data_IF_662558614619
#
_entry.id   IF_662558614619
#
_cell.length_a   1.000
_cell.length_b   1.000
_cell.length_c   1.000
_cell.angle_alpha   90.00
_cell.angle_beta   90.00
_cell.angle_gamma   90.00
#
_symmetry.space_group_name_H-M   'P 1'
#
loop_
_entity.id
_entity.type
_entity.pdbx_description
1 polymer ?
#
# COMPACT_ATOMS: atom_id res chain seq x y z
N UNK A 1 18.18 15.24 -17.32
CA UNK A 1 18.90 16.47 -16.65
C UNK A 1 19.50 15.91 -15.91
N UNK A 2 20.89 16.10 -15.42
CA UNK A 2 21.99 15.91 -14.82
C UNK A 2 21.08 16.10 -13.07
N UNK A 3 21.06 14.75 -12.12
CA UNK A 3 20.89 15.53 -10.68
C UNK A 3 22.21 15.92 -10.51
N UNK A 4 22.47 17.20 -9.90
CA UNK A 4 23.35 17.58 -9.48
C UNK A 4 23.09 17.84 -8.42
N UNK A 5 24.04 17.48 -7.61
CA UNK A 5 24.20 17.72 -6.43
C UNK A 5 24.23 19.20 -6.01
N UNK A 6 23.03 19.67 -5.19
CA UNK A 6 23.26 20.76 -4.59
C UNK A 6 24.95 21.25 -3.87
N UNK A 7 24.85 22.63 -4.67
CA UNK A 7 26.03 23.62 -3.95
C UNK A 7 26.19 23.35 -2.85
N UNK A 8 25.86 23.66 -1.82
CA UNK A 8 25.71 23.73 -0.67
C UNK A 8 26.27 22.65 0.15
N UNK A 9 25.62 21.74 -0.58
CA UNK A 9 26.06 19.78 0.62
C UNK A 9 27.33 19.67 -0.28
N UNK A 10 27.74 19.85 -1.37
CA UNK A 10 29.00 19.70 -1.72
C UNK A 10 30.23 20.53 -1.09
N UNK A 11 29.64 22.01 -0.58
CA UNK A 11 30.61 23.13 0.60
C UNK A 11 30.41 22.11 1.95
N UNK A 12 29.93 21.83 2.46
CA UNK A 12 29.98 21.08 3.64
C UNK A 12 30.64 19.54 3.86
N UNK A 13 30.26 19.16 2.56
CA UNK A 13 31.44 17.97 2.37
C UNK A 13 32.81 17.59 2.10
N UNK A 14 33.22 19.16 1.85
CA UNK A 14 34.64 19.34 1.73
C UNK A 14 34.95 19.64 3.06
N UNK A 15 34.25 20.85 4.08
CA UNK A 15 34.82 20.61 5.08
C UNK A 15 35.18 19.77 6.19
N UNK A 16 34.96 18.49 5.90
CA UNK A 16 34.27 17.33 6.58
C UNK A 16 36.02 16.50 6.43
N UNK A 17 36.89 16.80 5.06
CA UNK A 17 37.62 15.91 4.49
C UNK A 17 38.98 16.01 4.81
N UNK A 18 39.31 17.20 5.72
CA UNK A 18 40.74 18.39 6.37
C UNK A 18 41.13 17.84 7.53
N UNK A 19 40.96 16.97 8.53
CA UNK A 19 41.50 16.18 9.38
C UNK A 19 41.43 14.69 10.02
N UNK A 20 42.45 13.85 9.07
CA UNK A 20 42.76 12.67 9.54
C UNK A 20 42.27 12.01 11.13
N UNK A 21 41.33 11.07 10.78
CA UNK A 21 41.16 10.55 12.09
C UNK A 21 39.78 9.96 11.78
N UNK A 22 39.28 8.52 11.95
CA UNK A 22 38.35 8.11 11.25
C UNK A 22 37.13 8.22 12.21
N UNK A 23 35.93 9.48 12.61
CA UNK A 23 34.88 9.40 12.69
C UNK A 23 34.52 10.57 12.09
N UNK A 24 33.44 9.76 11.53
CA UNK A 24 32.52 11.07 10.96
C UNK A 24 31.79 12.05 11.63
N UNK A 25 31.94 12.93 12.02
CA UNK A 25 31.40 13.67 12.87
C UNK A 25 30.04 14.24 12.52
N UNK A 26 28.70 13.79 13.08
CA UNK A 26 27.70 13.96 12.41
C UNK A 26 27.02 15.70 12.91
N UNK A 27 26.21 16.05 11.82
CA UNK A 27 25.64 17.46 12.17
C UNK A 27 24.86 17.24 12.98
N UNK A 28 25.09 18.27 14.60
CA UNK A 28 23.96 18.36 15.57
C UNK A 28 23.57 20.01 15.27
N UNK A 29 24.17 20.89 14.62
CA UNK A 29 23.26 22.51 14.60
C UNK A 29 21.93 22.26 13.99
N UNK A 30 20.89 22.53 14.59
CA UNK A 30 19.55 22.38 14.56
C UNK A 30 19.31 23.45 13.28
N UNK A 31 20.16 24.75 13.32
CA UNK A 31 19.79 25.81 12.15
C UNK A 31 20.54 25.18 10.42
N UNK A 32 21.17 24.70 10.52
CA UNK A 32 21.72 23.54 9.31
C UNK A 32 20.82 22.24 9.44
N UNK A 33 20.27 21.50 10.10
CA UNK A 33 18.87 21.31 9.58
C UNK A 33 17.51 21.59 8.88
N UNK A 34 17.19 22.84 10.01
CA UNK A 34 15.85 23.09 9.53
C UNK A 34 15.99 23.55 7.59
N UNK A 35 17.33 24.26 7.44
CA UNK A 35 17.98 25.11 6.06
C UNK A 35 17.90 23.60 5.18
N UNK A 36 18.23 22.37 5.48
CA UNK A 36 18.16 21.45 4.98
C UNK A 36 16.96 21.12 4.48
N UNK A 37 16.12 20.52 5.69
CA UNK A 37 14.23 20.46 5.43
C UNK A 37 14.29 21.39 4.72
N UNK A 38 14.28 22.89 4.77
CA UNK A 38 13.67 23.92 3.89
C UNK A 38 13.88 23.25 2.10
N UNK A 39 15.06 23.15 2.10
CA UNK A 39 15.64 22.22 0.72
C UNK A 39 14.63 21.20 -0.10
N UNK A 40 14.91 20.40 0.83
CA UNK A 40 14.45 18.82 0.89
C UNK A 40 12.89 19.21 0.78
N UNK A 41 11.87 19.87 1.15
CA UNK A 41 10.48 20.18 1.27
C UNK A 41 10.55 21.09 -0.29
N UNK A 42 10.93 21.79 -0.84
CA UNK A 42 10.97 22.57 -1.95
C UNK A 42 11.37 21.80 -3.35
N UNK A 43 12.17 20.62 -3.22
CA UNK A 43 12.40 19.83 -4.29
C UNK A 43 11.31 18.47 -4.03
N UNK A 44 11.27 17.94 -3.10
CA UNK A 44 10.34 17.00 -2.46
C UNK A 44 8.78 17.59 -3.50
N UNK A 45 8.53 18.57 -2.88
CA UNK A 45 6.92 19.17 -3.93
C UNK A 45 7.14 19.08 -5.07
N UNK A 46 7.67 19.63 -5.91
CA UNK A 46 7.59 19.35 -7.10
C UNK A 46 7.99 17.92 -7.85
N UNK A 47 8.36 17.05 -7.16
CA UNK A 47 8.80 15.70 -7.64
C UNK A 47 7.55 14.62 -7.24
N UNK A 48 6.87 15.29 -6.12
CA UNK A 48 5.45 14.78 -5.87
C UNK A 48 4.29 15.00 -6.68
N UNK A 49 4.91 16.13 -6.87
CA UNK A 49 3.38 16.48 -8.09
C UNK A 49 3.29 16.10 -9.37
N UNK A 50 4.52 15.76 -9.77
CA UNK A 50 4.94 15.35 -10.61
C UNK A 50 4.60 13.55 -10.67
N UNK A 51 5.06 13.05 -10.24
CA UNK A 51 4.25 11.57 -9.68
C UNK A 51 3.27 11.74 -9.48
N UNK A 52 2.45 12.54 -9.02
CA UNK A 52 1.15 12.38 -8.15
C UNK A 52 -0.30 12.18 -9.75
N UNK A 53 0.04 13.99 -10.30
CA UNK A 53 -0.12 13.58 -11.81
C UNK A 53 0.04 12.74 -12.68
N UNK A 54 0.94 12.06 -12.75
CA UNK A 54 0.97 10.99 -13.47
C UNK A 54 -0.11 9.60 -12.72
N UNK A 55 -0.05 9.35 -11.47
CA UNK A 55 -0.77 8.36 -11.52
C UNK A 55 -2.14 8.69 -11.49
N UNK A 56 -2.28 9.66 -11.17
CA UNK A 56 -3.53 10.28 -11.80
C UNK A 56 -4.06 9.92 -13.44
N UNK A 57 -3.64 10.50 -13.98
CA UNK A 57 -3.53 10.16 -15.21
C UNK A 57 -3.56 8.91 -15.47
N UNK A 58 -2.63 8.01 -15.31
CA UNK A 58 -2.91 6.55 -15.46
C UNK A 58 -4.41 5.95 -15.13
N UNK A 59 -4.85 6.68 -13.84
CA UNK A 59 -5.81 5.69 -12.89
C UNK A 59 -7.21 6.35 -13.61
N UNK A 60 -7.19 7.19 -14.29
CA UNK A 60 -7.97 7.96 -14.51
C UNK A 60 -7.90 7.49 -16.71
N UNK A 61 -7.17 7.54 -16.77
CA UNK A 61 -7.15 6.68 -18.38
C UNK A 61 -5.63 5.09 -18.53
N UNK A 62 -6.11 4.17 -18.54
CA UNK A 62 -5.78 3.18 -18.47
C UNK A 62 -5.22 2.46 -19.60
N UNK A 63 -3.70 2.92 -20.22
CA UNK A 63 -3.14 3.04 -21.28
C UNK A 63 -1.80 2.44 -21.07
N UNK A 64 -1.31 1.71 -22.05
CA UNK A 64 0.30 1.41 -21.56
C UNK A 64 1.23 2.80 -21.47
N UNK A 65 1.08 3.35 -22.44
CA UNK A 65 1.94 4.73 -22.40
C UNK A 65 1.45 5.47 -21.07
N UNK A 66 0.45 5.77 -20.79
CA UNK A 66 0.71 6.63 -19.41
C UNK A 66 0.89 5.55 -18.54
N UNK A 67 1.00 3.91 -17.78
CA UNK A 67 1.66 3.23 -17.13
C UNK A 67 3.02 3.14 -16.66
N UNK A 68 3.74 3.39 -18.30
CA UNK A 68 5.53 4.23 -18.44
C UNK A 68 5.37 5.18 -17.77
N UNK A 69 5.07 6.18 -18.55
CA UNK A 69 4.85 7.63 -17.65
C UNK A 69 4.63 7.43 -16.16
N UNK A 70 3.93 6.69 -15.36
CA UNK A 70 3.72 6.30 -13.91
C UNK A 70 4.79 6.18 -13.57
N UNK A 71 5.65 4.96 -13.86
CA UNK A 71 6.76 4.22 -13.43
C UNK A 71 7.85 4.94 -13.76
N UNK A 72 8.24 5.80 -14.87
CA UNK A 72 9.19 6.78 -14.83
C UNK A 72 8.94 7.61 -13.94
N UNK A 73 7.86 8.68 -13.58
CA UNK A 73 8.06 9.23 -12.61
C UNK A 73 7.98 9.19 -10.87
N UNK A 74 7.13 7.86 -10.74
CA UNK A 74 7.76 7.21 -9.59
C UNK A 74 9.08 6.73 -9.04
N UNK A 75 10.08 6.01 -10.14
CA UNK A 75 11.51 6.04 -10.52
C UNK A 75 12.13 6.94 -9.55
N UNK A 76 11.76 8.49 -10.40
CA UNK A 76 12.51 9.51 -10.26
C UNK A 76 12.71 10.29 -8.50
N UNK A 77 10.86 9.75 -8.37
CA UNK A 77 10.88 9.89 -6.83
C UNK A 77 11.43 9.16 -5.93
N UNK A 78 11.30 7.81 -5.88
CA UNK A 78 11.99 7.01 -5.03
C UNK A 78 13.51 7.09 -4.96
N UNK A 79 14.56 7.32 -6.52
CA UNK A 79 15.17 7.89 -6.37
C UNK A 79 16.06 9.23 -5.05
N UNK A 80 15.42 10.47 -5.52
CA UNK A 80 15.34 11.26 -4.31
C UNK A 80 14.69 11.11 -2.93
N UNK A 81 13.86 9.80 -2.73
CA UNK A 81 13.69 9.74 -1.46
C UNK A 81 14.68 8.48 -0.79
N UNK A 82 15.35 8.27 -1.72
CA UNK A 82 16.45 7.23 -1.17
C UNK A 82 18.05 8.00 -0.91
N UNK A 83 17.87 8.94 -1.60
CA UNK A 83 18.76 10.17 -1.47
C UNK A 83 18.85 11.22 0.12
N UNK A 84 17.07 11.21 0.17
CA UNK A 84 16.95 11.91 1.30
C UNK A 84 17.08 11.17 2.42
N UNK A 85 16.37 10.10 2.87
CA UNK A 85 16.71 9.06 3.74
C UNK A 85 18.53 8.47 4.11
N UNK A 86 18.98 8.55 2.56
CA UNK A 86 21.00 8.38 2.82
C UNK A 86 21.01 9.88 3.70
N UNK A 87 20.47 10.74 3.16
CA UNK A 87 21.33 12.60 3.59
C UNK A 87 21.18 12.73 4.87
N UNK A 88 19.66 11.98 5.38
CA UNK A 88 19.37 11.68 6.86
C UNK A 88 20.74 11.54 7.87
N UNK A 89 21.53 10.11 7.70
CA UNK A 89 22.74 9.71 8.28
C UNK A 89 23.54 10.60 8.41
N UNK A 90 24.04 11.93 7.86
CA UNK A 90 25.16 12.97 7.95
C UNK A 90 24.62 13.81 9.36
N UNK A 91 23.06 13.64 10.04
CA UNK A 91 22.86 14.54 11.24
C UNK A 91 22.79 13.40 12.20
N UNK A 92 22.93 13.68 13.35
CA UNK A 92 22.49 13.09 14.73
C UNK A 92 21.09 13.56 15.14
N UNK A 93 20.17 12.83 14.18
CA UNK A 93 19.03 13.86 14.61
C UNK A 93 18.13 13.32 15.74
N UNK A 94 18.42 12.23 16.53
CA UNK A 94 17.95 11.81 17.71
C UNK A 94 19.08 12.46 18.92
N UNK A 95 19.85 13.69 18.67
CA UNK A 95 20.08 14.08 19.98
C UNK A 95 19.71 15.40 19.60
N UNK A 96 18.44 15.73 18.75
CA UNK A 96 18.24 17.47 18.58
C UNK A 96 17.85 17.82 19.87
N UNK A 97 16.59 18.99 19.55
CA UNK A 97 16.19 19.62 20.85
C UNK A 97 14.68 19.20 20.64
N UNK A 98 15.03 20.02 19.37
CA UNK A 98 13.20 20.41 19.11
C UNK A 98 12.83 18.83 18.43
N UNK A 99 11.86 18.27 18.75
CA UNK A 99 10.91 17.48 18.56
C UNK A 99 10.47 17.29 17.08
N UNK A 100 9.90 18.24 16.45
CA UNK A 100 9.63 18.44 15.76
C UNK A 100 10.40 18.51 14.46
N UNK A 101 11.56 18.89 14.56
CA UNK A 101 12.63 18.42 13.80
C UNK A 101 13.24 17.06 13.85
N UNK A 102 13.49 16.28 14.85
CA UNK A 102 13.45 14.98 15.45
C UNK A 102 12.36 14.39 14.38
N UNK A 103 11.02 14.48 14.20
CA UNK A 103 10.01 13.99 14.20
C UNK A 103 9.76 13.73 12.74
N UNK A 104 10.31 14.96 11.93
CA UNK A 104 10.52 14.84 10.47
C UNK A 104 11.68 14.56 9.88
N UNK A 105 12.99 13.96 10.63
CA UNK A 105 13.98 13.51 10.31
C UNK A 105 13.87 11.60 10.44
N UNK A 106 12.56 11.28 11.16
CA UNK A 106 12.26 9.93 12.01
C UNK A 106 11.72 9.66 10.35
N UNK A 107 10.87 9.81 10.56
CA UNK A 107 10.03 9.97 8.54
C UNK A 107 10.85 10.13 7.56
N UNK A 108 11.84 11.02 7.38
CA UNK A 108 12.84 11.19 6.28
C UNK A 108 14.08 10.14 5.87
N UNK A 109 14.15 9.37 7.42
CA UNK A 109 15.44 8.25 7.53
C UNK A 109 14.76 7.11 6.79
N UNK A 110 13.34 7.38 6.79
CA UNK A 110 12.73 5.51 6.24
C UNK A 110 12.65 5.84 4.71
N UNK A 111 13.13 5.28 4.15
CA UNK A 111 13.40 5.10 2.27
C UNK A 111 12.13 4.69 2.18
N UNK A 112 11.32 3.47 2.66
CA UNK A 112 10.57 2.47 2.20
C UNK A 112 10.80 1.94 1.25
N UNK A 113 10.16 1.39 0.04
CA UNK A 113 10.77 0.61 -1.31
C UNK A 113 11.43 1.66 -1.88
N UNK A 114 12.12 2.73 -1.56
CA UNK A 114 12.62 3.38 -2.52
C UNK A 114 14.34 2.87 -1.82
N UNK A 115 14.71 1.95 -0.70
CA UNK A 115 15.79 1.66 -0.36
C UNK A 115 16.16 0.35 -1.15
N UNK A 116 15.14 -0.16 -1.89
CA UNK A 116 15.89 -1.45 -2.57
C UNK A 116 16.41 -1.26 -4.31
N UNK A 117 17.17 -1.58 -5.28
CA UNK A 117 17.04 -1.48 -6.21
C UNK A 117 16.69 -0.51 -7.48
N UNK A 118 16.96 0.50 -8.22
CA UNK A 118 15.91 0.74 -9.63
C UNK A 118 15.22 -0.43 -9.73
N UNK A 119 16.12 -1.54 -10.51
CA UNK A 119 15.14 -2.61 -10.98
C UNK A 119 14.04 -3.49 -10.04
N UNK A 120 14.06 -3.34 -8.74
CA UNK A 120 13.64 -3.54 -7.89
C UNK A 120 12.58 -3.20 -7.71
N UNK A 121 12.34 -1.45 -7.39
CA UNK A 121 11.39 -0.69 -7.62
C UNK A 121 10.39 -0.80 -8.59
N UNK A 122 11.27 -0.77 -10.12
CA UNK A 122 10.09 -0.92 -10.96
C UNK A 122 9.70 -2.06 -11.06
N UNK A 123 10.27 -3.35 -10.78
CA UNK A 123 9.28 -4.19 -10.41
C UNK A 123 8.46 -4.39 -9.65
N UNK A 124 8.49 -3.88 -8.88
CA UNK A 124 7.87 -3.70 -7.92
C UNK A 124 6.51 -2.72 -8.07
N UNK A 125 6.84 -1.29 -8.52
CA UNK A 125 5.46 -0.63 -9.39
C UNK A 125 4.75 -1.52 -10.50
N UNK A 126 5.84 -2.15 -11.61
CA UNK A 126 5.27 -3.00 -12.67
C UNK A 126 3.98 -4.18 -11.89
N UNK A 127 4.41 -4.57 -10.96
CA UNK A 127 3.88 -5.71 -10.65
C UNK A 127 2.51 -4.73 -9.79
N UNK A 128 2.70 -3.25 -9.13
CA UNK A 128 1.58 -2.80 -8.32
C UNK A 128 0.40 -2.25 -9.58
N UNK A 129 1.04 -1.66 -10.60
CA UNK A 129 0.09 -1.26 -11.56
C UNK A 129 -0.53 -2.19 -12.53
N UNK A 130 0.37 -3.92 -12.58
CA UNK A 130 -0.51 -5.08 -13.27
C UNK A 130 -1.80 -5.39 -12.36
N UNK A 131 -1.87 -5.73 -11.26
CA UNK A 131 -2.41 -5.84 -10.18
C UNK A 131 -3.43 -5.44 -10.41
N UNK A 132 -3.64 -3.81 -10.34
CA UNK A 132 -4.28 -2.60 -10.63
C UNK A 132 -5.31 -2.68 -11.91
N UNK A 133 -4.93 -2.87 -13.13
CA UNK A 133 -5.36 -2.83 -14.13
C UNK A 133 -6.10 -4.10 -14.24
N UNK A 134 -5.87 -6.03 -14.10
CA UNK A 134 -6.16 -6.67 -13.83
C UNK A 134 -7.62 -6.68 -13.00
N UNK A 135 -7.65 -6.15 -11.71
CA UNK A 135 -8.84 -6.14 -11.07
C UNK A 135 -9.44 -5.01 -11.29
N UNK A 136 -8.91 -3.75 -12.35
CA UNK A 136 -10.15 -2.70 -12.62
C UNK A 136 -10.31 -3.55 -14.69
N UNK A 137 -10.06 -3.99 -14.97
CA UNK A 137 -11.02 -4.45 -16.10
C UNK A 137 -11.40 -5.63 -16.50
N UNK A 138 -11.15 -6.56 -15.49
CA UNK A 138 -11.82 -7.63 -15.24
C UNK A 138 -13.27 -7.65 -15.28
N UNK A 139 -14.13 -9.24 -16.35
CA UNK A 139 -15.15 -9.04 -16.28
C UNK A 139 -15.69 -10.70 -16.23
N UNK A 140 -16.55 -10.71 -15.56
CA UNK A 140 -17.06 -11.86 -15.56
C UNK A 140 -18.54 -12.72 -16.35
N UNK A 141 -18.32 -13.60 -17.33
CA UNK A 141 -19.12 -13.60 -18.05
C UNK A 141 -20.14 -14.68 -17.17
N UNK A 142 -21.14 -14.96 -17.20
CA UNK A 142 -21.78 -15.76 -16.46
C UNK A 142 -22.92 -16.63 -17.89
N UNK A 143 -23.60 -17.65 -17.46
CA UNK A 143 -24.18 -18.51 -17.70
C UNK A 143 -25.36 -17.88 -18.22
N UNK A 144 -25.75 -17.37 -19.60
CA UNK A 144 -27.74 -16.70 -19.42
C UNK A 144 -26.97 -15.13 -19.84
N UNK A 145 -26.11 -14.55 -19.61
CA UNK A 145 -25.45 -13.47 -20.22
C UNK A 145 -24.20 -13.63 -21.08
N UNK A 146 -24.71 -14.24 -22.24
CA UNK A 146 -23.83 -14.32 -23.86
C UNK A 146 -23.31 -13.36 -24.51
N UNK A 147 -24.12 -11.96 -24.28
CA UNK A 147 -23.90 -10.89 -25.00
C UNK A 147 -23.19 -9.98 -23.99
N UNK A 148 -23.17 -10.20 -23.07
CA UNK A 148 -22.24 -9.25 -22.08
C UNK A 148 -22.01 -9.46 -20.48
N UNK A 149 -20.50 -9.52 -21.17
CA UNK A 149 -19.51 -10.04 -19.16
C UNK A 149 -19.77 -8.82 -18.49
N UNK A 150 -20.11 -8.97 -17.20
CA UNK A 150 -20.19 -8.42 -15.97
C UNK A 150 -19.00 -7.40 -15.95
N UNK A 151 -19.09 -6.04 -15.64
CA UNK A 151 -17.85 -5.50 -14.90
C UNK A 151 -18.17 -5.43 -12.92
N UNK A 152 -17.03 -5.64 -12.77
CA UNK A 152 -17.32 -4.93 -11.05
C UNK A 152 -18.29 -4.36 -10.42
N UNK A 153 -18.08 -3.21 -11.28
CA UNK A 153 -19.23 -1.41 -10.96
C UNK A 153 -19.54 -1.09 -12.58
N UNK A 154 -20.88 -1.14 -12.40
CA UNK A 154 -22.07 -1.10 -11.40
C UNK A 154 -22.28 -2.45 -11.82
N UNK A 155 -21.88 -3.21 -12.61
CA UNK A 155 -22.94 -4.80 -12.87
C UNK A 155 -23.25 -5.39 -11.94
N UNK A 156 -21.99 -6.34 -11.40
CA UNK A 156 -21.63 -7.30 -10.05
C UNK A 156 -22.53 -6.58 -9.42
N UNK A 157 -21.66 -5.41 -8.87
CA UNK A 157 -21.95 -4.52 -7.18
C UNK A 157 -23.81 -4.66 -6.98
N UNK A 158 -24.28 -4.27 -7.92
CA UNK A 158 -25.71 -4.24 -8.39
C UNK A 158 -26.15 -5.82 -8.06
N UNK A 159 -25.81 -6.61 -8.98
CA UNK A 159 -26.26 -8.17 -8.85
C UNK A 159 -26.03 -8.46 -7.22
N UNK A 160 -25.00 -8.35 -6.62
CA UNK A 160 -25.17 -8.97 -4.73
C UNK A 160 -25.85 -8.09 -3.97
N UNK A 161 -26.02 -7.00 -4.59
CA UNK A 161 -27.20 -5.36 -3.54
C UNK A 161 -28.55 -6.55 -4.05
N UNK A 162 -29.07 -6.67 -5.13
CA UNK A 162 -30.45 -7.00 -5.21
C UNK A 162 -31.15 -8.18 -5.15
N UNK A 163 -29.77 -9.07 -5.90
CA UNK A 163 -30.42 -10.30 -6.44
C UNK A 163 -30.48 -11.48 -5.05
N UNK A 164 -31.34 -12.33 -5.00
CA UNK A 164 -31.96 -13.62 -4.31
C UNK A 164 -31.31 -14.70 -4.84
N UNK A 165 -30.93 -15.14 -6.09
CA UNK A 165 -30.75 -16.36 -6.75
C UNK A 165 -29.30 -16.66 -6.53
N UNK A 166 -29.73 -18.10 -5.21
CA UNK A 166 -27.88 -18.35 -4.82
C UNK A 166 -27.21 -18.94 -5.42
N UNK A 167 -27.67 -19.49 -7.10
CA UNK A 167 -27.35 -20.14 -8.36
C UNK A 167 -26.00 -19.03 -8.94
N UNK A 168 -26.91 -17.99 -9.27
CA UNK A 168 -26.18 -16.64 -9.56
C UNK A 168 -25.34 -16.18 -8.85
N UNK A 169 -25.65 -15.70 -7.70
CA UNK A 169 -24.85 -15.18 -6.13
C UNK A 169 -23.11 -15.69 -6.31
N UNK A 170 -23.47 -17.42 -6.37
CA UNK A 170 -22.41 -17.82 -6.15
C UNK A 170 -21.38 -17.97 -7.90
N UNK A 171 -21.92 -18.62 -8.48
CA UNK A 171 -21.14 -18.48 -9.84
C UNK A 171 -20.40 -16.62 -10.50
N UNK A 172 -21.25 -15.81 -9.84
CA UNK A 172 -20.97 -14.40 -9.63
C UNK A 172 -19.47 -14.41 -8.61
N UNK A 173 -19.90 -14.80 -7.35
CA UNK A 173 -18.65 -14.63 -6.63
C UNK A 173 -17.49 -15.31 -6.73
N UNK A 174 -17.99 -16.66 -7.49
CA UNK A 174 -16.53 -17.41 -7.89
C UNK A 174 -16.09 -17.05 -9.30
N UNK A 175 -17.28 -16.45 -9.98
CA UNK A 175 -16.41 -16.14 -11.24
C UNK A 175 -15.64 -15.02 -11.29
N UNK A 176 -15.71 -13.85 -10.14
CA UNK A 176 -14.73 -12.80 -10.10
C UNK A 176 -13.62 -13.38 -9.49
N UNK A 177 -13.38 -14.19 -8.44
CA UNK A 177 -12.29 -14.43 -7.90
C UNK A 177 -11.19 -15.41 -9.04
N UNK A 178 -12.55 -16.05 -9.99
CA UNK A 178 -11.59 -16.74 -10.71
C UNK A 178 -10.81 -15.89 -11.99
N UNK A 179 -11.32 -14.92 -12.06
CA UNK A 179 -10.65 -13.78 -12.93
C UNK A 179 -9.95 -12.54 -13.06
N UNK A 180 -9.98 -12.80 -11.24
CA UNK A 180 -9.12 -11.49 -10.28
C UNK A 180 -8.33 -12.14 -9.64
N UNK A 181 -8.43 -12.75 -8.45
CA UNK A 181 -7.85 -13.13 -7.60
C UNK A 181 -6.67 -14.31 -7.96
N UNK A 182 -7.40 -15.17 -8.54
CA UNK A 182 -6.63 -16.34 -9.45
C UNK A 182 -5.11 -15.84 -10.21
N UNK A 183 -5.49 -14.50 -11.20
CA UNK A 183 -4.26 -14.31 -11.71
C UNK A 183 -3.11 -13.16 -11.03
N UNK A 184 -4.16 -12.65 -9.80
CA UNK A 184 -2.61 -11.92 -9.21
C UNK A 184 -1.91 -12.36 -7.92
N UNK A 185 -2.57 -13.80 -7.85
CA UNK A 185 -1.67 -14.45 -6.88
C UNK A 185 -0.14 -14.86 -6.79
N UNK A 186 0.23 -15.14 -7.93
CA UNK A 186 1.90 -14.88 -8.23
C UNK A 186 2.36 -13.60 -8.12
N UNK A 187 1.95 -12.51 -8.69
CA UNK A 187 2.04 -11.38 -8.51
C UNK A 187 2.03 -10.73 -7.27
N UNK A 188 1.26 -10.81 -6.26
CA UNK A 188 1.60 -10.54 -4.96
C UNK A 188 2.15 -11.12 -4.01
N UNK A 189 2.65 -12.49 -4.47
CA UNK A 189 3.71 -13.04 -3.53
C UNK A 189 4.50 -12.20 -4.04
N UNK A 190 4.96 -12.43 -5.06
CA UNK A 190 6.21 -11.52 -5.44
C UNK A 190 6.45 -10.12 -4.84
N UNK A 191 5.33 -8.99 -4.88
CA UNK A 191 5.34 -8.05 -4.48
C UNK A 191 5.25 -7.98 -2.71
N UNK A 192 5.03 -9.02 -2.22
CA UNK A 192 4.81 -9.18 -0.37
C UNK A 192 6.81 -9.60 -0.37
N UNK A 193 7.37 -10.25 -1.30
CA UNK A 193 9.21 -10.47 -0.90
C UNK A 193 9.66 -9.52 -1.12
N UNK A 194 9.06 -8.01 -2.23
CA UNK A 194 9.99 -7.06 -2.70
C UNK A 194 9.63 -5.99 -1.09
N UNK A 195 8.67 -5.84 -0.77
CA UNK A 195 7.93 -5.19 0.42
C UNK A 195 8.83 -5.50 1.82
N UNK A 196 9.08 -6.99 1.94
CA UNK A 196 9.73 -7.09 3.40
C UNK A 196 10.90 -7.01 3.23
N UNK A 197 11.49 -7.00 1.72
CA UNK A 197 13.10 -6.83 1.85
C UNK A 197 13.36 -5.58 1.67
N UNK A 198 12.23 -4.24 1.75
CA UNK A 198 12.59 -2.98 1.66
C UNK A 198 12.49 -2.48 3.38
N UNK A 199 11.60 -3.49 3.65
CA UNK A 199 11.64 -3.06 5.43
C UNK A 199 12.72 -3.45 6.19
N UNK A 200 13.06 -4.50 5.66
CA UNK A 200 14.43 -5.04 6.93
C UNK A 200 15.48 -4.15 6.27
N UNK A 201 15.60 -3.50 5.31
CA UNK A 201 16.50 -3.11 4.82
C UNK A 201 16.24 -1.28 5.81
N UNK A 202 15.44 -0.92 5.93
CA UNK A 202 14.82 0.21 6.60
C UNK A 202 15.23 -0.33 8.17
N UNK A 203 15.01 -1.40 8.57
CA UNK A 203 15.85 -1.64 9.74
C UNK A 203 14.30 -2.38 10.96
N UNK A 204 13.02 -2.50 9.46
CA UNK A 204 11.99 -3.14 10.30
C UNK A 204 11.90 -4.72 10.22
N UNK A 205 11.05 -5.52 10.82
CA UNK A 205 11.58 -7.09 10.93
C UNK A 205 10.11 -7.36 9.75
N UNK A 206 9.20 -6.58 9.24
CA UNK A 206 8.16 -7.27 8.01
C UNK A 206 7.66 -5.98 7.64
N UNK A 207 6.91 -5.62 6.09
CA UNK A 207 6.06 -4.70 5.44
C UNK A 207 4.88 -4.80 6.84
N UNK A 208 4.75 -5.15 7.62
CA UNK A 208 3.38 -5.45 8.54
C UNK A 208 3.99 -4.67 9.80
N UNK A 209 5.35 -4.46 10.23
CA UNK A 209 6.00 -3.44 11.14
C UNK A 209 5.68 -1.91 10.42
N UNK A 210 6.06 -2.01 9.43
CA UNK A 210 6.32 -0.82 8.78
C UNK A 210 4.84 -0.28 8.89
N UNK A 211 3.54 -0.88 8.50
CA UNK A 211 2.22 -0.64 8.22
C UNK A 211 2.15 -0.14 9.84
N UNK A 212 2.34 -0.91 10.91
CA UNK A 212 1.80 -0.66 12.09
C UNK A 212 2.60 0.33 12.83
N UNK A 213 3.59 0.71 12.12
CA UNK A 213 4.59 1.94 12.97
C UNK A 213 4.40 3.30 12.64
N UNK A 214 3.38 3.84 12.04
CA UNK A 214 2.41 4.72 11.37
C UNK A 214 1.47 4.97 12.74
N UNK A 215 1.27 4.56 13.54
CA UNK A 215 0.44 4.49 14.65
C UNK A 215 1.24 5.14 16.04
N UNK A 216 2.74 4.75 15.86
CA UNK A 216 3.53 5.20 16.92
C UNK A 216 2.96 4.52 17.96
N UNK A 217 2.63 3.25 18.48
CA UNK A 217 1.96 2.66 19.20
C UNK A 217 2.54 1.48 19.69
N UNK A 218 3.10 1.07 20.96
CA UNK A 218 3.63 0.07 21.18
C UNK A 218 3.19 -1.39 21.28
N UNK A 219 1.98 -1.42 21.58
CA UNK A 219 1.05 -2.77 21.89
C UNK A 219 -0.12 -2.58 20.92
N UNK A 220 0.39 -2.26 19.62
CA UNK A 220 -0.77 -1.84 18.48
C UNK A 220 -1.93 -3.35 18.31
N UNK A 221 -1.16 -4.09 18.24
CA UNK A 221 -1.71 -5.44 18.24
C UNK A 221 -2.57 -5.72 19.24
N UNK A 222 -2.09 -5.63 20.71
CA UNK A 222 -2.79 -5.78 21.92
C UNK A 222 -4.34 -4.97 21.69
N UNK A 223 -3.61 -3.81 21.63
CA UNK A 223 -5.16 -2.98 21.27
C UNK A 223 -6.37 -3.48 20.92
N UNK A 224 -6.14 -3.23 19.39
CA UNK A 224 -6.75 -4.03 18.19
C UNK A 224 -7.67 -5.39 19.37
N UNK A 225 -6.96 -6.49 19.26
CA UNK A 225 -7.50 -7.31 19.85
C UNK A 225 -8.10 -7.37 21.77
N UNK A 226 -8.40 -6.11 22.00
CA UNK A 226 -9.11 -6.02 22.85
C UNK A 226 -10.32 -5.20 22.80
N UNK A 227 -10.10 -3.97 21.60
CA UNK A 227 -11.31 -3.60 20.99
C UNK A 227 -12.33 -4.71 20.43
N UNK A 228 -11.24 -5.75 19.77
CA UNK A 228 -12.48 -6.89 18.91
C UNK A 228 -12.63 -7.61 20.03
N UNK A 229 -12.58 -7.69 21.32
CA UNK A 229 -13.30 -8.75 22.09
C UNK A 229 -14.85 -7.94 22.78
N UNK A 230 -14.14 -6.40 22.74
CA UNK A 230 -15.12 -5.94 23.32
C UNK A 230 -16.44 -5.66 22.21
N UNK A 231 -16.39 -5.92 20.92
CA UNK A 231 -17.00 -5.73 19.40
C UNK A 231 -17.79 -7.30 19.69
N UNK A 232 -17.25 -8.22 19.63
CA UNK A 232 -17.47 -10.07 19.64
C UNK A 232 -18.71 -10.20 19.78
N UNK A 233 -19.16 -9.58 21.35
CA UNK A 233 -20.78 -10.40 21.84
C UNK A 233 -21.59 -9.66 21.04
N UNK A 234 -21.42 -8.08 20.66
CA UNK A 234 -22.59 -7.73 19.40
C UNK A 234 -22.73 -8.08 18.20
N UNK A 235 -21.38 -8.50 17.26
CA UNK A 235 -20.95 -9.56 15.82
C UNK A 235 -21.57 -10.60 16.23
N UNK A 236 -21.56 -11.33 17.44
CA UNK A 236 -22.18 -12.79 17.48
C UNK A 236 -23.38 -12.79 17.23
N UNK A 237 -24.09 -11.86 18.24
CA UNK A 237 -25.76 -12.21 18.33
C UNK A 237 -26.22 -11.23 16.89
N UNK A 238 -25.64 -10.30 15.91
CA UNK A 238 -25.99 -9.80 14.71
C UNK A 238 -25.13 -10.77 13.57
N UNK A 239 -24.58 -12.16 14.04
CA UNK A 239 -24.44 -13.10 12.98
C UNK A 239 -25.26 -14.14 13.10
N UNK A 240 -25.30 -14.31 14.34
CA UNK A 240 -26.66 -15.66 14.75
C UNK A 240 -28.22 -15.17 14.14
N UNK A 241 -28.82 -14.17 14.06
CA UNK A 241 -29.57 -13.24 13.69
C UNK A 241 -29.61 -13.53 12.46
N UNK A 242 -28.36 -12.76 11.82
CA UNK A 242 -28.42 -12.79 10.42
C UNK A 242 -28.49 -13.81 9.74
N UNK A 243 -27.65 -15.06 9.91
CA UNK A 243 -27.60 -16.54 9.77
C UNK A 243 -28.88 -17.40 10.03
N UNK A 244 -29.93 -17.13 11.07
CA UNK A 244 -31.15 -17.30 10.87
C UNK A 244 -32.13 -16.98 9.68
N UNK A 245 -31.90 -15.94 9.43
CA UNK A 245 -32.85 -15.20 8.55
C UNK A 245 -32.75 -15.39 7.10
N UNK A 246 -30.86 -15.80 6.77
CA UNK A 246 -30.46 -16.48 5.73
C UNK A 246 -31.16 -17.83 5.17
N UNK A 247 -30.53 -18.51 6.36
CA UNK A 247 -31.08 -19.82 6.15
C UNK A 247 -32.40 -20.49 6.03
N UNK A 248 -33.33 -19.57 6.69
CA UNK A 248 -34.74 -19.04 6.37
C UNK A 248 -34.92 -19.21 4.99
N UNK A 249 -34.67 -18.02 4.66
CA UNK A 249 -34.62 -17.85 3.20
C UNK A 249 -33.69 -17.87 1.87
N UNK A 250 -32.60 -19.48 2.46
CA UNK A 250 -32.24 -19.85 0.87
C UNK A 250 -32.53 -21.30 1.42
N UNK A 251 -33.72 -21.86 1.99
CA UNK A 251 -34.10 -22.94 2.65
C UNK A 251 -34.54 -23.74 1.47
N UNK A 252 -33.57 -25.34 1.59
CA UNK A 252 -33.13 -26.37 0.38
C UNK A 252 -32.24 -26.20 -0.49
N UNK A 253 -31.31 -25.06 -0.13
CA UNK A 253 -29.95 -24.65 -0.52
C UNK A 253 -28.92 -25.80 -0.20
N UNK A 254 -27.88 -25.49 -0.02
CA UNK A 254 -26.84 -25.96 0.29
C UNK A 254 -26.60 -25.02 1.68
N UNK A 255 -27.26 -24.61 2.71
CA UNK A 255 -26.64 -23.71 3.89
C UNK A 255 -26.19 -24.69 4.58
N UNK A 256 -24.92 -23.86 4.86
CA UNK A 256 -24.16 -24.79 5.91
C UNK A 256 -24.72 -25.15 7.71
N UNK A 257 -24.35 -26.72 8.21
CA UNK A 257 -25.49 -26.76 9.56
C UNK A 257 -23.91 -26.57 10.58
N UNK A 258 -22.36 -26.07 9.73
CA UNK A 258 -21.46 -25.48 10.88
C UNK A 258 -21.24 -24.20 11.31
N UNK A 259 -22.31 -23.69 10.83
CA UNK A 259 -21.96 -21.89 11.66
C UNK A 259 -21.21 -21.10 10.74
N UNK A 260 -21.13 -21.16 9.65
CA UNK A 260 -20.41 -19.99 9.12
C UNK A 260 -21.75 -19.66 7.83
N UNK A 261 -22.02 -18.64 7.56
CA UNK A 261 -22.67 -18.30 6.36
C UNK A 261 -21.93 -17.93 5.37
N UNK A 262 -22.48 -18.61 4.37
CA UNK A 262 -21.82 -18.44 2.68
C UNK A 262 -21.28 -16.92 2.31
N UNK A 263 -20.02 -16.95 2.16
CA UNK A 263 -19.95 -15.48 1.66
C UNK A 263 -20.35 -14.44 0.30
N UNK A 264 -21.12 -15.21 -0.26
CA UNK A 264 -21.66 -14.86 -1.84
C UNK A 264 -23.10 -14.39 -1.32
N UNK A 265 -23.90 -14.96 -0.29
CA UNK A 265 -25.27 -14.15 -0.35
C UNK A 265 -25.32 -13.18 0.87
N UNK A 266 -24.25 -12.37 0.89
CA UNK A 266 -23.77 -11.00 1.86
C UNK A 266 -24.44 -9.91 1.88
N UNK A 267 -24.99 -9.76 0.21
CA UNK A 267 -25.30 -8.59 -0.30
C UNK A 267 -24.00 -7.82 -1.09
N UNK A 268 -22.99 -8.06 -0.66
CA UNK A 268 -21.56 -7.26 -1.16
C UNK A 268 -20.57 -8.56 -1.80
N UNK A 269 -19.73 -7.98 -2.81
CA UNK A 269 -18.90 -8.93 -3.59
C UNK A 269 -17.87 -9.53 -2.95
N UNK A 270 -17.00 -8.80 -1.40
CA UNK A 270 -15.87 -9.08 -0.97
C UNK A 270 -15.85 -9.59 0.84
N UNK A 271 -17.19 -9.92 1.37
CA UNK A 271 -17.38 -10.95 2.30
C UNK A 271 -16.61 -12.64 2.40
N UNK A 272 -15.27 -12.07 2.99
CA UNK A 272 -15.20 -13.61 3.33
C UNK A 272 -14.75 -13.52 4.61
N UNK A 273 -15.80 -14.44 5.32
CA UNK A 273 -15.34 -14.67 6.54
C UNK A 273 -15.11 -16.04 6.57
N UNK A 274 -13.63 -16.50 6.68
CA UNK A 274 -13.48 -18.20 7.16
C UNK A 274 -13.41 -17.88 8.55
#
# INVERSE_FOLDING_TARGET
>A
MNVTTSPMLASIAVLLVFLGGGWSVKITDETLARDWLKEFDSRGRKLDYVSTVAEWNYVTNLTEHNQKLTVEAGLRLSEFQKAVAYNTTYFDWKSLKDDGLKRQFLFLSKAGLAILSADEVEKADTLRTGMEETYSTAKVCLPGHTAKCLTLEPDLTRMFSTSSNWKQLRLAWKGWRDVTGKKMKADYAEQVKLLNKAARLDGLRDEGEARRAVYEMDDFEGELERIWQEVKPLYQNLHAYVRRRLAEKYAGHDFPSEGHIPAHIMGIHYFDIR
#
